data_IF_676614338498
#
_entry.id   IF_676614338498
#
_cell.length_a   1.000
_cell.length_b   1.000
_cell.length_c   1.000
_cell.angle_alpha   90.00
_cell.angle_beta   90.00
_cell.angle_gamma   90.00
#
_symmetry.space_group_name_H-M   'P 1'
#
loop_
_entity.id
_entity.type
_entity.pdbx_description
1 polymer ?
#
# COMPACT_ATOMS: atom_id res chain seq x y z
N UNK A 1 11.72 8.23 -12.22
CA UNK A 1 10.68 9.10 -10.67
C UNK A 1 11.12 7.49 -9.87
N UNK A 2 11.17 8.09 -9.07
CA UNK A 2 11.22 7.17 -7.67
C UNK A 2 10.68 7.39 -6.42
N UNK A 3 9.63 6.90 -5.88
CA UNK A 3 9.20 7.09 -4.77
C UNK A 3 10.19 6.61 -3.54
N UNK A 4 9.84 6.78 -2.78
CA UNK A 4 10.78 6.40 -1.12
C UNK A 4 9.21 5.95 -0.11
N UNK A 5 8.90 4.96 -0.06
CA UNK A 5 7.48 4.29 0.86
C UNK A 5 8.01 4.59 2.12
N UNK A 6 7.24 4.93 3.56
CA UNK A 6 7.66 5.06 4.58
C UNK A 6 6.47 4.29 5.53
N UNK A 7 6.40 3.77 6.27
CA UNK A 7 5.71 3.28 6.92
C UNK A 7 4.76 4.76 7.71
N UNK A 8 3.62 4.31 8.12
CA UNK A 8 2.47 5.72 8.15
C UNK A 8 2.95 5.55 10.09
N UNK A 9 3.34 4.53 10.50
CA UNK A 9 3.15 5.02 12.08
C UNK A 9 4.27 4.74 12.48
N UNK A 10 5.70 4.27 11.98
CA UNK A 10 7.38 4.54 12.52
C UNK A 10 7.50 5.06 11.52
N UNK A 11 7.53 5.76 10.54
CA UNK A 11 7.88 6.79 9.36
C UNK A 11 9.49 5.82 8.92
N UNK A 12 9.57 4.81 9.26
CA UNK A 12 10.51 4.08 8.79
C UNK A 12 10.60 3.64 7.20
N UNK A 13 11.39 3.67 6.35
CA UNK A 13 12.03 3.53 4.88
C UNK A 13 11.60 2.47 4.67
N UNK A 14 10.67 1.93 3.83
CA UNK A 14 10.24 0.50 3.73
C UNK A 14 11.13 0.19 2.53
N UNK A 15 11.57 0.82 1.40
CA UNK A 15 12.43 0.37 0.64
C UNK A 15 13.70 1.41 0.28
N UNK A 16 14.94 0.81 1.31
CA UNK A 16 16.20 1.15 1.10
C UNK A 16 16.96 0.82 0.34
N UNK A 17 16.73 -0.61 -0.14
CA UNK A 17 16.90 -0.45 -1.72
C UNK A 17 16.14 -0.66 -3.29
N UNK A 18 16.23 -1.58 -3.55
CA UNK A 18 15.28 -1.62 -5.18
C UNK A 18 13.91 -2.31 -4.57
N UNK A 19 13.56 -3.05 -3.76
CA UNK A 19 12.18 -3.31 -3.28
C UNK A 19 11.57 -2.74 -1.90
N UNK A 20 10.25 -2.88 -2.20
CA UNK A 20 9.69 -2.50 -1.14
C UNK A 20 9.33 -3.33 -0.25
N UNK A 21 9.93 -3.33 1.11
CA UNK A 21 9.82 -4.68 1.92
C UNK A 21 8.50 -4.68 3.19
N UNK A 22 7.77 -5.49 3.01
CA UNK A 22 7.07 -5.59 3.97
C UNK A 22 6.96 -7.24 4.51
N UNK A 23 5.45 -7.10 5.89
CA UNK A 23 5.20 -8.75 5.98
C UNK A 23 4.23 -8.98 5.62
N UNK A 24 4.14 -9.90 5.13
CA UNK A 24 2.42 -10.77 4.73
C UNK A 24 2.64 -11.33 6.27
N UNK A 25 1.15 -11.57 6.89
CA UNK A 25 0.95 -12.37 7.31
C UNK A 25 -0.52 -13.01 7.29
N UNK A 26 0.05 -14.67 7.96
CA UNK A 26 -1.44 -15.68 7.25
C UNK A 26 -1.54 -16.53 8.26
N UNK A 27 -2.59 -16.33 9.30
CA UNK A 27 -3.07 -16.84 10.26
C UNK A 27 -1.89 -16.66 11.71
N UNK A 28 -1.62 -15.51 11.78
CA UNK A 28 -0.18 -15.59 12.74
C UNK A 28 1.10 -15.64 11.61
N UNK A 29 1.20 -16.51 10.58
CA UNK A 29 2.54 -17.07 10.20
C UNK A 29 2.73 -15.48 9.33
N UNK A 30 4.06 -14.77 9.73
CA UNK A 30 4.80 -13.77 9.19
C UNK A 30 5.77 -14.08 8.16
N UNK A 31 5.90 -13.68 6.90
CA UNK A 31 6.98 -13.84 5.95
C UNK A 31 7.59 -12.68 4.96
N UNK A 32 8.42 -12.02 4.80
CA UNK A 32 8.71 -10.97 3.97
C UNK A 32 8.33 -11.28 2.68
N UNK A 33 7.59 -10.00 2.42
CA UNK A 33 7.33 -10.16 0.98
C UNK A 33 7.70 -8.51 0.08
N UNK A 34 8.29 -8.63 -1.29
CA UNK A 34 9.37 -7.67 -1.87
C UNK A 34 8.33 -7.31 -3.22
N UNK A 35 8.04 -6.07 -3.12
CA UNK A 35 7.24 -5.47 -3.50
C UNK A 35 8.12 -4.39 -4.46
N UNK A 36 7.57 -4.23 -5.97
CA UNK A 36 8.13 -3.53 -6.97
C UNK A 36 7.37 -1.79 -6.40
N UNK A 37 8.66 -1.31 -6.16
CA UNK A 37 8.57 0.54 -5.83
C UNK A 37 7.50 1.19 -7.23
N UNK A 38 7.66 0.43 -8.03
CA UNK A 38 7.55 1.32 -9.33
C UNK A 38 5.25 0.96 -9.56
N UNK A 39 4.95 2.17 -9.88
CA UNK A 39 3.37 2.40 -9.38
C UNK A 39 3.25 1.45 -10.64
N UNK A 40 2.07 0.34 -10.77
CA UNK A 40 1.74 -0.57 -11.75
C UNK A 40 2.20 -1.77 -12.48
N UNK A 41 3.48 -1.51 -11.35
CA UNK A 41 4.13 -3.00 -11.70
C UNK A 41 3.75 -3.74 -10.27
N UNK A 42 3.58 -5.38 -10.34
CA UNK A 42 2.81 -6.17 -9.14
C UNK A 42 3.98 -7.16 -9.24
N UNK A 43 4.98 -7.17 -9.72
CA UNK A 43 5.82 -8.34 -9.59
C UNK A 43 6.22 -8.35 -8.05
N UNK A 44 6.23 -9.85 -7.30
CA UNK A 44 6.29 -9.86 -6.03
C UNK A 44 7.11 -11.28 -6.27
N UNK A 45 8.29 -11.15 -5.04
CA UNK A 45 9.18 -11.52 -4.48
C UNK A 45 8.63 -12.02 -2.82
N UNK A 46 9.06 -13.04 -2.71
CA UNK A 46 8.38 -14.34 -1.65
C UNK A 46 9.39 -15.41 -1.65
N UNK A 47 9.51 -16.15 0.23
CA UNK A 47 10.08 -17.17 0.27
C UNK A 47 9.68 -18.25 -0.55
N UNK A 48 10.46 -19.52 -0.77
CA UNK A 48 9.59 -20.81 -1.52
C UNK A 48 8.66 -21.32 -0.61
N UNK A 49 9.12 -21.27 1.06
CA UNK A 49 8.12 -21.63 2.38
C UNK A 49 6.94 -21.37 2.29
N UNK A 50 6.51 -20.01 1.57
CA UNK A 50 5.21 -19.04 1.40
C UNK A 50 4.55 -18.72 0.67
N UNK A 51 3.74 -19.27 0.26
CA UNK A 51 2.67 -19.42 -1.35
C UNK A 51 0.80 -18.60 -1.26
N UNK A 52 1.51 -17.50 -0.91
CA UNK A 52 0.04 -17.18 -1.04
C UNK A 52 -0.44 -17.10 -2.37
N UNK A 53 -2.16 -17.41 -2.15
CA UNK A 53 -3.36 -17.67 -2.90
C UNK A 53 -3.82 -16.86 -3.63
N UNK A 54 -4.13 -16.70 -5.16
CA UNK A 54 -4.79 -15.28 -5.43
C UNK A 54 -6.05 -15.68 -5.28
N UNK A 55 -6.23 -13.71 -5.23
CA UNK A 55 -8.10 -14.57 -4.65
C UNK A 55 -8.16 -13.97 -3.27
N UNK A 56 -7.14 -14.36 -2.07
CA UNK A 56 -6.73 -14.64 -1.16
C UNK A 56 -6.40 -13.08 -0.34
N UNK A 57 -7.35 -12.46 0.79
CA UNK A 57 -7.39 -11.44 1.55
C UNK A 57 -5.56 -11.73 2.26
N UNK A 58 -5.07 -10.59 2.50
CA UNK A 58 -3.91 -10.98 3.42
C UNK A 58 -3.53 -9.38 4.59
N UNK A 59 -3.24 -9.64 5.47
CA UNK A 59 -2.72 -8.73 6.18
C UNK A 59 -1.60 -7.93 5.83
N UNK A 60 -0.91 -6.99 5.59
CA UNK A 60 0.47 -6.83 5.33
C UNK A 60 1.09 -5.77 6.96
N UNK A 61 2.10 -5.93 7.11
CA UNK A 61 2.63 -5.33 8.21
C UNK A 61 3.91 -4.59 7.98
N UNK A 62 4.31 -3.44 8.55
CA UNK A 62 5.45 -2.89 8.49
C UNK A 62 6.46 -3.89 9.01
N UNK A 63 7.84 -4.46 8.56
CA UNK A 63 9.17 -4.83 9.48
C UNK A 63 9.64 -4.51 10.12
N UNK A 64 9.51 -3.35 10.50
CA UNK A 64 10.20 -2.50 11.64
C UNK A 64 9.61 -2.56 13.06
N UNK A 65 8.07 -1.63 12.81
CA UNK A 65 7.52 -1.89 13.73
C UNK A 65 6.14 -3.07 14.06
N UNK A 66 5.80 -3.90 12.82
CA UNK A 66 5.22 -4.79 12.44
C UNK A 66 3.38 -4.60 12.98
N UNK A 67 3.33 -3.39 12.65
CA UNK A 67 1.84 -2.65 12.89
C UNK A 67 1.09 -3.25 11.67
N UNK A 68 -0.05 -3.33 11.53
CA UNK A 68 -0.68 -3.63 10.44
C UNK A 68 -1.20 -2.28 9.90
N UNK A 69 -0.93 -2.82 8.28
CA UNK A 69 -0.70 -1.34 7.74
C UNK A 69 -2.53 -0.91 6.64
N UNK A 70 -3.23 -1.93 7.30
CA UNK A 70 -4.90 -1.55 6.81
C UNK A 70 -5.05 -0.64 6.45
N UNK A 71 -5.56 0.49 5.78
CA UNK A 71 -6.16 1.52 5.67
C UNK A 71 -7.04 1.58 6.20
N UNK A 72 -7.25 3.22 7.17
CA UNK A 72 -8.85 3.49 7.92
C UNK A 72 -9.54 4.02 6.82
N UNK A 73 -8.89 4.43 5.52
CA UNK A 73 -9.97 4.67 4.51
C UNK A 73 -10.82 3.75 3.86
N UNK A 74 -9.80 2.35 3.40
CA UNK A 74 -10.62 1.17 2.93
C UNK A 74 -10.00 0.65 3.49
N UNK A 75 -10.50 -0.60 4.06
CA UNK A 75 -10.05 -2.08 4.60
C UNK A 75 -9.83 -2.90 3.36
N UNK A 76 -10.08 -2.65 2.26
CA UNK A 76 -9.26 -3.69 1.02
C UNK A 76 -7.78 -3.50 1.03
N UNK A 77 -7.55 -2.10 1.60
CA UNK A 77 -6.37 -1.62 0.32
C UNK A 77 -5.29 -1.44 1.84
N UNK A 78 -3.69 -1.95 1.12
CA UNK A 78 -2.76 -1.32 2.30
C UNK A 78 -2.60 0.35 2.06
N UNK A 79 -2.18 0.84 3.21
CA UNK A 79 -1.89 1.79 2.86
C UNK A 79 -0.07 2.41 3.31
N UNK A 80 0.41 3.17 2.33
CA UNK A 80 1.71 3.49 3.14
C UNK A 80 1.51 5.15 2.51
N UNK A 81 2.68 5.80 3.24
CA UNK A 81 3.14 6.73 3.21
C UNK A 81 4.32 7.35 1.90
N UNK A 82 4.11 7.90 0.91
CA UNK A 82 5.29 7.94 0.37
C UNK A 82 5.72 9.50 -0.02
N UNK A 83 7.28 9.61 -0.46
CA UNK A 83 7.76 10.58 -0.83
C UNK A 83 8.24 10.52 -1.94
N UNK A 84 8.27 11.79 -2.82
CA UNK A 84 9.11 11.55 -4.55
C UNK A 84 10.06 12.65 -4.48
N UNK A 85 10.68 12.33 -5.43
CA UNK A 85 12.03 12.85 -5.15
C UNK A 85 12.05 14.62 -5.01
N UNK A 86 10.75 15.36 -5.60
CA UNK A 86 10.83 16.51 -5.12
C UNK A 86 10.41 16.90 -4.01
N UNK A 87 10.23 16.44 -3.41
CA UNK A 87 9.50 16.42 -1.44
C UNK A 87 8.23 16.48 -1.21
N UNK A 88 7.50 16.00 -2.40
CA UNK A 88 6.00 15.84 -2.13
C UNK A 88 5.36 14.58 -1.51
N UNK A 89 4.80 14.70 -0.36
CA UNK A 89 4.59 13.65 0.37
C UNK A 89 3.18 13.22 -0.19
N UNK A 90 3.00 11.83 -0.46
CA UNK A 90 1.74 11.22 -1.06
C UNK A 90 0.96 10.05 -0.01
N UNK A 91 0.01 9.49 -0.29
CA UNK A 91 -0.73 8.11 0.36
C UNK A 91 -0.94 6.98 -0.82
N UNK A 92 0.15 6.28 -0.47
CA UNK A 92 -0.25 4.97 -1.57
C UNK A 92 -0.88 3.90 -1.05
N UNK A 93 -2.06 3.07 -1.63
CA UNK A 93 -3.07 2.61 -0.98
C UNK A 93 -3.13 1.42 -2.47
N UNK A 94 -2.47 0.04 -2.03
CA UNK A 94 -2.98 -0.83 -2.99
C UNK A 94 -3.36 -2.23 -1.86
N UNK A 95 -4.53 -2.77 -3.11
CA UNK A 95 -5.46 -3.93 -2.71
C UNK A 95 -4.58 -4.92 -1.55
N UNK A 96 -5.10 -6.03 -0.81
CA UNK A 96 -4.72 -6.96 0.14
C UNK A 96 -4.79 -7.99 -0.64
N UNK A 97 -5.66 -7.85 -1.46
CA UNK A 97 -6.17 -9.29 -2.27
C UNK A 97 -5.05 -9.64 -2.98
N UNK A 98 -4.42 -10.80 -3.04
CA UNK A 98 -2.95 -11.56 -3.66
C UNK A 98 -4.07 -11.78 -5.16
N UNK A 99 -2.65 -11.01 -6.15
CA UNK A 99 -3.25 -10.85 -7.55
C UNK A 99 -3.76 -9.76 -7.85
N UNK A 100 -4.73 -9.00 -7.02
CA UNK A 100 -5.83 -8.01 -7.49
C UNK A 100 -4.60 -6.86 -8.13
N UNK A 101 -4.59 -6.14 -9.27
CA UNK A 101 -3.91 -5.32 -9.80
C UNK A 101 -4.98 -3.61 -9.62
N UNK A 102 -4.47 -3.52 -8.33
CA UNK A 102 -5.14 -2.26 -7.78
C UNK A 102 -4.44 -1.52 -6.87
N UNK A 103 -4.23 -0.09 -7.75
CA UNK A 103 -3.20 0.47 -6.51
C UNK A 103 -3.95 1.74 -6.95
N UNK A 104 -3.92 3.00 -5.78
CA UNK A 104 -4.22 4.36 -5.89
C UNK A 104 -3.35 5.21 -4.92
N UNK A 105 -2.91 6.36 -5.87
CA UNK A 105 -2.12 7.62 -4.97
C UNK A 105 -2.85 8.85 -4.93
N UNK A 106 -3.23 9.22 -3.64
CA UNK A 106 -3.32 10.56 -2.90
C UNK A 106 -3.00 11.70 -3.03
N UNK A 107 -2.66 12.32 -3.66
CA UNK A 107 -1.70 13.63 -3.71
C UNK A 107 -2.05 14.76 -2.60
N UNK A 108 -3.36 14.74 -2.52
CA UNK A 108 -4.22 15.89 -2.04
C UNK A 108 -5.65 15.02 -1.79
N UNK A 109 -6.79 16.13 -0.65
CA UNK A 109 -7.58 15.71 -0.69
C UNK A 109 -8.51 15.21 -1.74
N UNK A 110 -8.96 15.51 -2.99
CA UNK A 110 -9.54 15.58 -4.33
C UNK A 110 -8.39 14.86 -5.47
N UNK A 111 -7.11 14.47 -5.05
CA UNK A 111 -6.90 13.82 -6.32
C UNK A 111 -5.94 12.31 -5.98
N UNK A 112 -7.02 11.39 -6.24
CA UNK A 112 -6.33 10.26 -6.46
C UNK A 112 -6.35 9.74 -7.68
N UNK A 113 -4.88 9.32 -7.73
CA UNK A 113 -4.10 8.59 -9.51
C UNK A 113 -4.68 6.92 -8.82
N UNK A 114 -5.70 6.51 -10.00
CA UNK A 114 -5.83 5.04 -10.06
C UNK A 114 -4.93 4.15 -11.21
N UNK A 115 -4.29 3.00 -10.96
CA UNK A 115 -3.57 2.45 -11.31
C UNK A 115 -3.65 1.02 -11.31
N UNK A 116 -3.43 -0.21 -12.44
CA UNK A 116 -4.05 -1.10 -12.23
C UNK A 116 -5.32 -2.26 -13.35
N UNK A 117 -5.18 -3.15 -13.56
CA UNK A 117 -6.55 -3.25 -14.31
C UNK A 117 -7.83 -3.24 -13.47
N UNK A 118 -7.87 -3.19 -11.97
CA UNK A 118 -8.34 -4.03 -11.27
C UNK A 118 -9.01 -2.67 -10.37
N UNK A 119 -8.64 -1.41 -10.32
CA UNK A 119 -8.65 -0.07 -9.57
C UNK A 119 -10.23 -0.07 -9.71
N UNK A 120 -10.86 0.00 -10.84
CA UNK A 120 -12.01 0.49 -10.92
C UNK A 120 -13.04 -0.38 -10.30
N UNK A 121 -12.63 -1.43 -9.83
CA UNK A 121 -13.86 -2.53 -9.01
C UNK A 121 -14.10 -1.41 -7.34
N UNK A 122 -13.23 -0.75 -7.59
CA UNK A 122 -13.29 0.30 -5.84
C UNK A 122 -13.79 1.93 -6.66
N UNK A 123 -14.01 1.96 -5.55
CA UNK A 123 -14.63 3.57 -5.04
C UNK A 123 -13.25 4.35 -4.77
N UNK A 124 -13.08 5.18 -5.60
CA UNK A 124 -11.87 6.18 -4.97
C UNK A 124 -11.54 6.32 -3.47
N UNK A 125 -10.38 6.16 -2.46
CA UNK A 125 -10.22 5.91 -1.39
C UNK A 125 -10.10 7.45 -1.49
N UNK A 126 -10.72 8.08 -0.09
CA UNK A 126 -9.93 8.78 0.44
C UNK A 126 -9.33 8.71 1.91
N UNK A 127 -7.89 9.05 1.52
CA UNK A 127 -7.22 9.18 1.95
C UNK A 127 -6.88 10.40 3.64
N UNK A 128 -7.48 11.23 3.18
CA UNK A 128 -7.45 12.40 3.51
C UNK A 128 -9.33 12.64 3.76
N UNK A 129 -9.96 11.64 4.77
CA UNK A 129 -11.51 11.67 4.35
C UNK A 129 -12.09 12.55 5.42
N UNK A 130 -10.83 12.31 7.03
CA UNK A 130 -11.51 12.90 8.07
C UNK A 130 -11.60 14.63 7.69
N UNK A 131 -11.05 15.22 6.58
CA UNK A 131 -10.72 16.38 6.91
C UNK A 131 -12.24 17.10 5.71
N UNK A 132 -12.05 15.87 4.44
CA UNK A 132 -13.15 16.15 3.09
C UNK A 132 -14.39 16.32 4.50
N UNK A 133 -14.78 15.70 5.21
CA UNK A 133 -16.24 15.02 5.04
C UNK A 133 -16.88 16.75 6.43
N UNK A 134 -16.18 17.27 6.65
CA UNK A 134 -16.52 18.61 7.20
C UNK A 134 -16.60 19.79 6.48
N UNK A 135 -15.76 19.38 4.92
CA UNK A 135 -16.38 21.11 3.51
C UNK A 135 -17.47 20.44 2.99
N UNK A 136 -18.01 19.09 3.05
CA UNK A 136 -19.31 18.86 2.51
C UNK A 136 -20.80 19.30 2.84
N UNK A 137 -20.42 19.78 4.26
CA UNK A 137 -21.15 20.64 5.04
C UNK A 137 -21.71 22.00 4.54
#
# INVERSE_FOLDING_TARGET
MSRYYHCPHCNRVLNPGTKVVLLIDQSGDRELILLSPDLGDYTVVHPLSFEPRLGQKYTFCCPVCQRNLTSTANDNLVELDAETDDGRRERVGFSRVYGERATFVGSGPDHVTLYGDHATRYDSPNFFGAMRSHDDD
#
